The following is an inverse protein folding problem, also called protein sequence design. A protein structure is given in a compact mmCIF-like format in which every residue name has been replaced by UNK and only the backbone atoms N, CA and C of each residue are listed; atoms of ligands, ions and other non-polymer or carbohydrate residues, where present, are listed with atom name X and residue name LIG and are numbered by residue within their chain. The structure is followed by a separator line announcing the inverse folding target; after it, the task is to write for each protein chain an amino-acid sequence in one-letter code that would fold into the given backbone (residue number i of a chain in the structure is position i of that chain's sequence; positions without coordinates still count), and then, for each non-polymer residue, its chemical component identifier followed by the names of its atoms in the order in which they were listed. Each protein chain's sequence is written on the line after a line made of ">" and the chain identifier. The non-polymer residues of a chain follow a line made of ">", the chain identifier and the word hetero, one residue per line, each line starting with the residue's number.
data_IF_017948750928
#
_entry.id   IF_017948750928
#
_cell.length_a   1.000
_cell.length_b   1.000
_cell.length_c   1.000
_cell.angle_alpha   90.00
_cell.angle_beta   90.00
_cell.angle_gamma   90.00
#
_symmetry.space_group_name_H-M   'P 1'
#
loop_
_entity.id
_entity.type
_entity.pdbx_description
1 polymer ?
#
# COMPACT_ATOMS: atom_id res chain seq x y z
N UNK A 1 -8.44 91.30 -12.31
CA UNK A 1 -9.60 92.36 -13.14
C UNK A 1 -10.51 91.22 -13.99
N UNK A 2 -11.49 92.21 -14.31
CA UNK A 2 -12.41 90.96 -15.17
C UNK A 2 -13.18 90.09 -14.42
N UNK A 3 -14.98 90.03 -14.71
CA UNK A 3 -16.19 88.87 -14.23
C UNK A 3 -16.88 88.51 -15.17
N UNK A 4 -17.33 87.34 -14.64
CA UNK A 4 -19.07 87.61 -14.66
C UNK A 4 -19.10 85.73 -14.51
N UNK A 5 -20.08 85.66 -13.44
CA UNK A 5 -21.45 85.25 -13.58
C UNK A 5 -21.77 84.08 -13.87
N UNK A 6 -22.86 83.04 -13.40
CA UNK A 6 -23.99 83.42 -12.61
C UNK A 6 -24.21 81.89 -11.87
N UNK A 7 -25.08 81.49 -10.76
CA UNK A 7 -25.94 82.08 -10.46
C UNK A 7 -26.16 81.48 -8.65
N UNK A 8 -26.95 82.31 -7.85
CA UNK A 8 -27.87 81.74 -6.50
C UNK A 8 -28.27 80.09 -7.05
N UNK A 9 -28.75 79.02 -5.70
CA UNK A 9 -29.53 79.62 -4.59
C UNK A 9 -29.42 78.59 -3.44
N UNK A 10 -29.52 79.69 -2.17
CA UNK A 10 -29.88 79.18 -0.96
C UNK A 10 -31.27 77.78 -0.94
N UNK A 11 -31.80 77.51 0.20
CA UNK A 11 -30.98 77.03 1.55
C UNK A 11 -31.42 76.26 2.73
N UNK A 12 -31.16 75.90 3.83
CA UNK A 12 -32.00 75.08 4.87
C UNK A 12 -31.07 73.66 5.24
N UNK A 13 -30.87 73.23 5.87
CA UNK A 13 -30.69 73.66 7.52
C UNK A 13 -31.65 72.51 8.26
N UNK A 14 -31.70 72.09 9.44
CA UNK A 14 -30.34 72.20 10.73
C UNK A 14 -29.96 71.21 11.58
N UNK A 15 -28.96 71.00 12.29
CA UNK A 15 -28.82 70.72 13.39
C UNK A 15 -28.15 69.18 14.33
N UNK A 16 -27.12 69.36 14.46
CA UNK A 16 -26.86 68.66 15.95
C UNK A 16 -26.42 67.11 16.37
N UNK A 17 -25.17 67.25 16.87
CA UNK A 17 -24.98 66.43 18.12
C UNK A 17 -24.82 64.63 17.77
N UNK A 18 -23.73 64.16 17.66
CA UNK A 18 -23.02 63.04 18.30
C UNK A 18 -21.33 63.04 17.70
N UNK A 19 -20.20 62.81 18.49
CA UNK A 19 -19.58 62.08 19.76
C UNK A 19 -19.37 60.22 19.23
N UNK A 20 -18.21 60.17 19.49
CA UNK A 20 -17.77 59.02 19.30
C UNK A 20 -18.02 58.12 18.16
N UNK A 21 -17.71 58.26 16.89
CA UNK A 21 -17.87 57.28 16.12
C UNK A 21 -15.86 56.76 15.53
N UNK A 22 -15.80 56.11 15.61
CA UNK A 22 -14.04 55.33 15.41
C UNK A 22 -13.61 54.30 15.69
N UNK A 23 -14.22 53.28 16.71
CA UNK A 23 -13.76 52.41 17.03
C UNK A 23 -14.70 50.82 17.37
N UNK A 24 -15.59 50.71 16.10
CA UNK A 24 -16.43 49.52 15.92
C UNK A 24 -16.74 48.95 14.93
N UNK A 25 -15.91 48.90 14.13
CA UNK A 25 -15.67 48.23 12.95
C UNK A 25 -14.86 47.28 11.78
N UNK A 26 -13.77 46.98 13.10
CA UNK A 26 -13.16 45.89 13.13
C UNK A 26 -14.01 44.24 13.81
N UNK A 27 -14.78 44.32 14.69
CA UNK A 27 -15.21 43.27 15.28
C UNK A 27 -15.97 42.38 14.18
N UNK A 28 -16.90 42.95 13.62
CA UNK A 28 -17.85 41.73 12.75
C UNK A 28 -17.06 41.14 11.70
N UNK A 29 -15.69 41.76 11.28
CA UNK A 29 -14.94 40.95 10.34
C UNK A 29 -14.22 39.63 10.83
N UNK A 30 -13.86 40.46 12.25
CA UNK A 30 -12.76 39.01 12.86
C UNK A 30 -14.09 38.36 13.03
N UNK A 31 -15.29 37.97 13.56
CA UNK A 31 -16.53 37.08 13.44
C UNK A 31 -16.74 36.21 12.41
N UNK A 32 -16.38 37.34 11.05
CA UNK A 32 -16.97 36.29 10.13
C UNK A 32 -15.65 35.84 10.11
N UNK A 33 -14.32 35.83 10.07
CA UNK A 33 -13.24 35.32 9.67
C UNK A 33 -12.75 33.57 10.81
N UNK A 34 -14.09 33.81 11.84
CA UNK A 34 -14.03 32.92 12.92
C UNK A 34 -15.02 31.94 12.44
N UNK A 35 -16.49 32.58 11.69
CA UNK A 35 -17.18 31.61 11.45
C UNK A 35 -17.20 30.23 10.16
N UNK A 36 -15.73 31.06 9.60
CA UNK A 36 -15.80 30.36 8.11
C UNK A 36 -14.58 29.43 8.36
N UNK A 37 -14.18 29.32 9.63
CA UNK A 37 -13.68 27.83 10.48
C UNK A 37 -14.78 26.31 10.34
N UNK A 38 -15.39 26.44 9.69
CA UNK A 38 -16.50 25.31 9.15
C UNK A 38 -16.09 24.56 8.29
N UNK A 39 -15.18 23.61 9.48
CA UNK A 39 -14.99 22.30 8.25
C UNK A 39 -15.84 21.83 7.62
N UNK A 40 -16.11 22.45 6.47
CA UNK A 40 -17.12 21.30 5.28
C UNK A 40 -16.63 20.13 5.14
N UNK A 41 -17.08 19.17 6.20
CA UNK A 41 -16.76 17.71 5.47
C UNK A 41 -16.99 17.69 4.36
N UNK A 42 -15.83 16.47 3.34
CA UNK A 42 -16.15 16.55 2.03
C UNK A 42 -16.23 15.16 1.91
N UNK A 43 -17.18 15.22 0.61
CA UNK A 43 -17.86 14.17 0.25
C UNK A 43 -16.82 13.12 -0.95
N UNK A 44 -15.41 13.90 -0.33
CA UNK A 44 -14.23 13.43 -1.60
C UNK A 44 -13.30 12.38 -0.70
N UNK A 45 -12.85 11.07 -1.10
CA UNK A 45 -11.89 10.80 -0.13
C UNK A 45 -10.36 10.86 -1.19
N UNK A 46 -9.76 10.93 0.18
CA UNK A 46 -8.39 11.11 -0.24
C UNK A 46 -7.36 9.85 0.63
N UNK A 47 -7.16 9.01 -0.19
CA UNK A 47 -6.58 7.86 0.71
C UNK A 47 -5.12 8.20 0.99
N UNK A 48 -4.55 8.34 2.39
CA UNK A 48 -3.01 8.27 2.59
C UNK A 48 -2.59 6.90 2.84
N UNK A 49 -3.40 5.80 3.48
CA UNK A 49 -2.85 4.95 3.98
C UNK A 49 -2.97 3.37 4.45
N UNK A 50 -3.33 2.36 4.21
CA UNK A 50 -4.16 1.17 4.84
C UNK A 50 -3.49 0.62 5.92
N UNK A 51 -4.09 0.16 6.67
CA UNK A 51 -3.53 -1.19 8.01
C UNK A 51 -4.50 -2.13 8.17
N UNK A 52 -4.07 -3.20 8.19
CA UNK A 52 -4.88 -4.58 8.38
C UNK A 52 -4.10 -5.38 9.91
N UNK A 53 -5.47 -6.06 10.39
CA UNK A 53 -5.16 -7.04 11.00
C UNK A 53 -5.61 -8.41 10.79
N UNK A 54 -4.91 -9.35 10.94
CA UNK A 54 -5.18 -10.82 10.55
C UNK A 54 -5.10 -10.70 9.19
N UNK A 55 -4.71 -10.23 8.33
CA UNK A 55 -4.06 -10.26 6.52
C UNK A 55 -3.88 -11.96 6.54
N UNK A 56 -4.07 -12.44 5.48
CA UNK A 56 -3.61 -13.42 5.04
C UNK A 56 -2.13 -13.64 4.49
N UNK A 57 -1.36 -13.89 4.35
CA UNK A 57 0.44 -14.07 4.48
C UNK A 57 0.62 -12.38 4.19
N UNK A 58 1.18 -11.86 5.32
CA UNK A 58 1.22 -10.63 5.26
C UNK A 58 2.98 -10.16 4.38
N UNK A 59 3.59 -11.54 4.97
CA UNK A 59 4.08 -11.33 3.92
C UNK A 59 4.51 -11.39 2.24
N UNK A 60 3.16 -11.62 1.71
CA UNK A 60 2.93 -11.99 0.79
C UNK A 60 1.77 -10.97 0.22
N UNK A 61 1.90 -9.12 0.71
CA UNK A 61 0.55 -8.14 0.78
C UNK A 61 0.10 -8.23 -0.98
N UNK A 62 0.77 -8.59 -1.93
CA UNK A 62 0.05 -8.64 -3.42
C UNK A 62 -0.60 -9.49 -3.51
N UNK A 63 -0.80 -10.71 -2.20
CA UNK A 63 -1.80 -11.24 -3.10
C UNK A 63 -3.57 -10.62 -2.24
N UNK A 64 -3.50 -10.18 -0.86
CA UNK A 64 -4.45 -10.23 -0.25
C UNK A 64 -4.58 -8.48 0.56
N UNK A 65 -3.88 -7.32 0.21
CA UNK A 65 -4.04 -6.33 1.13
C UNK A 65 -4.92 -5.87 0.92
N UNK A 66 -5.32 -4.87 2.08
CA UNK A 66 -6.43 -3.74 1.68
C UNK A 66 -6.62 -3.12 0.62
N UNK A 67 -6.03 -2.60 -0.10
CA UNK A 67 -5.79 -1.72 -1.24
C UNK A 67 -7.03 -2.50 -2.13
N UNK A 68 -6.90 -3.58 -2.54
CA UNK A 68 -7.49 -4.90 -3.36
C UNK A 68 -9.36 -4.35 -3.05
N UNK A 69 -9.35 -4.00 -2.00
CA UNK A 69 -10.99 -3.72 -1.33
C UNK A 69 -11.18 -2.12 -2.09
N UNK A 70 -10.40 -1.44 -2.38
CA UNK A 70 -10.41 -0.24 -2.92
C UNK A 70 -10.34 0.04 -4.36
N UNK A 71 -10.07 -1.18 -5.37
CA UNK A 71 -9.23 -0.82 -6.69
C UNK A 71 -10.02 -0.87 -7.72
N UNK A 72 -11.49 -0.74 -7.17
CA UNK A 72 -12.76 -1.15 -8.31
C UNK A 72 -12.71 -2.41 -9.37
N UNK A 73 -11.99 -3.48 -8.48
CA UNK A 73 -12.09 -4.30 -9.47
C UNK A 73 -12.51 -5.85 -8.79
N UNK A 74 -13.60 -6.38 -8.75
CA UNK A 74 -14.31 -7.12 -8.21
C UNK A 74 -13.16 -8.75 -8.19
N UNK A 75 -12.73 -9.05 -9.14
CA UNK A 75 -11.59 -10.05 -9.37
C UNK A 75 -10.22 -9.71 -8.14
N UNK A 76 -10.16 -8.83 -7.55
CA UNK A 76 -9.42 -8.59 -6.43
C UNK A 76 -9.79 -8.73 -4.64
N UNK A 77 -9.39 -9.07 -3.88
CA UNK A 77 -9.67 -8.64 -2.63
C UNK A 77 -8.83 -8.36 -1.52
N UNK A 78 -9.03 -7.98 -0.59
CA UNK A 78 -8.49 -7.95 0.73
C UNK A 78 -9.05 -9.56 1.18
N UNK A 79 -8.15 -10.30 1.73
CA UNK A 79 -8.46 -11.52 2.63
C UNK A 79 -7.69 -11.27 3.61
N UNK A 80 -8.76 -11.75 5.03
CA UNK A 80 -8.58 -12.25 6.27
C UNK A 80 -8.18 -13.72 6.91
N UNK A 81 -7.47 -13.86 7.87
CA UNK A 81 -7.81 -15.27 8.43
C UNK A 81 -9.08 -15.33 9.24
N UNK A 82 -9.72 -16.32 8.90
CA UNK A 82 -11.17 -16.61 9.43
C UNK A 82 -11.53 -17.31 10.93
N UNK A 83 -9.99 -16.88 11.34
CA UNK A 83 -9.39 -17.67 13.05
C UNK A 83 -9.59 -16.21 13.76
N UNK A 84 -8.50 -15.44 13.23
CA UNK A 84 -8.67 -13.88 13.78
C UNK A 84 -9.61 -13.27 14.44
N UNK A 85 -9.75 -12.90 15.46
CA UNK A 85 -10.75 -12.46 16.30
C UNK A 85 -10.57 -10.58 15.84
N UNK A 86 -11.30 -9.55 15.43
CA UNK A 86 -10.95 -7.96 15.01
C UNK A 86 -10.12 -8.63 13.51
N UNK A 87 -10.34 -9.18 13.08
CA UNK A 87 -9.85 -9.61 11.85
C UNK A 87 -10.28 -8.41 10.67
N UNK A 88 -9.59 -7.82 9.98
CA UNK A 88 -10.00 -6.63 8.86
C UNK A 88 -8.66 -5.38 8.71
N UNK A 89 -9.65 -4.56 8.31
CA UNK A 89 -8.61 -3.33 8.20
C UNK A 89 -9.00 -1.52 8.69
N UNK A 90 -8.17 -0.93 8.21
CA UNK A 90 -8.67 0.51 8.57
C UNK A 90 -7.76 1.19 7.63
N UNK A 91 -8.77 2.21 6.92
CA UNK A 91 -8.63 3.28 6.00
C UNK A 91 -7.71 4.46 6.59
N UNK A 92 -6.67 5.08 6.41
CA UNK A 92 -6.56 6.32 6.68
C UNK A 92 -6.53 7.24 5.46
N UNK A 93 -7.25 8.75 5.51
CA UNK A 93 -7.93 9.85 4.82
C UNK A 93 -7.10 10.76 5.46
N UNK A 94 -6.47 11.53 4.03
CA UNK A 94 -5.84 12.85 3.93
C UNK A 94 -6.72 13.90 5.60
N UNK A 95 -8.22 14.16 4.90
CA UNK A 95 -9.09 14.64 5.08
C UNK A 95 -10.38 13.87 5.90
N UNK A 96 -11.09 15.30 6.29
CA UNK A 96 -12.20 14.38 6.78
C UNK A 96 -13.48 14.52 6.12
N UNK A 97 -13.79 13.26 6.54
CA UNK A 97 -14.82 12.54 5.53
C UNK A 97 -16.37 12.02 6.04
N UNK A 98 -17.37 12.27 5.25
CA UNK A 98 -18.68 12.36 5.89
C UNK A 98 -19.56 11.27 4.73
N UNK A 99 -19.60 9.80 5.50
CA UNK A 99 -20.88 8.91 4.75
C UNK A 99 -21.59 8.61 5.29
N UNK A 100 -23.01 8.43 4.88
CA UNK A 100 -24.13 7.11 5.75
C UNK A 100 -24.37 5.91 4.76
N UNK A 101 -23.68 5.29 4.24
CA UNK A 101 -24.29 4.30 3.20
C UNK A 101 -22.58 3.70 2.65
N UNK A 102 -22.59 2.15 2.40
CA UNK A 102 -21.74 1.48 1.83
C UNK A 102 -22.42 0.63 0.80
N UNK A 103 -21.31 0.45 -0.09
CA UNK A 103 -21.67 -0.22 -1.50
C UNK A 103 -20.32 -1.60 -1.07
N UNK A 104 -20.97 -2.49 -1.07
CA UNK A 104 -19.79 -4.02 -0.76
C UNK A 104 -20.08 -5.09 -1.64
N UNK A 105 -19.00 -5.77 -2.31
CA UNK A 105 -18.72 -6.68 -2.67
C UNK A 105 -18.41 -8.13 -1.88
N UNK A 106 -19.37 -8.60 -1.10
CA UNK A 106 -18.73 -9.85 0.07
C UNK A 106 -18.02 -10.84 -0.63
N UNK A 107 -17.16 -11.75 0.16
CA UNK A 107 -16.06 -12.98 -0.57
C UNK A 107 -14.84 -12.73 -1.56
N UNK A 108 -15.01 -13.56 -2.31
CA UNK A 108 -13.84 -13.34 -3.20
C UNK A 108 -14.26 -14.27 -4.56
N UNK A 109 -14.37 -13.10 -5.47
CA UNK A 109 -15.05 -13.05 -6.47
C UNK A 109 -13.69 -12.83 -8.21
N UNK A 110 -12.86 -13.56 -7.89
CA UNK A 110 -11.90 -13.98 -9.12
C UNK A 110 -12.73 -14.76 -10.50
N UNK A 111 -13.49 -16.20 -9.72
CA UNK A 111 -14.43 -16.40 -10.61
C UNK A 111 -15.63 -17.11 -9.94
N UNK A 112 -16.66 -17.48 -10.73
CA UNK A 112 -17.65 -18.45 -9.96
C UNK A 112 -17.64 -19.39 -8.95
N UNK A 113 -16.24 -20.00 -9.39
CA UNK A 113 -16.14 -21.17 -8.45
C UNK A 113 -15.34 -20.81 -7.24
N UNK A 114 -14.91 -19.32 -7.23
CA UNK A 114 -14.68 -19.32 -5.54
C UNK A 114 -15.31 -18.79 -4.29
N UNK A 115 -16.58 -18.69 -4.87
CA UNK A 115 -17.41 -18.24 -3.96
C UNK A 115 -18.54 -19.70 -3.12
N UNK A 116 -17.72 -20.77 -4.14
CA UNK A 116 -18.03 -22.36 -3.64
C UNK A 116 -17.15 -22.35 -2.30
N UNK A 117 -15.91 -21.50 -2.14
CA UNK A 117 -14.84 -21.74 -0.67
C UNK A 117 -15.42 -21.31 0.59
N UNK A 118 -17.03 -20.54 0.57
CA UNK A 118 -17.74 -19.70 1.12
C UNK A 118 -16.65 -18.84 2.04
N UNK A 119 -16.03 -18.19 1.81
CA UNK A 119 -14.73 -17.19 2.26
C UNK A 119 -15.72 -16.11 2.36
N UNK A 120 -16.77 -15.59 3.12
CA UNK A 120 -17.13 -14.42 3.04
C UNK A 120 -17.58 -14.06 4.29
N UNK A 121 -17.92 -12.61 4.73
CA UNK A 121 -18.12 -12.06 5.57
C UNK A 121 -19.88 -12.43 6.33
N UNK A 122 -19.91 -12.51 7.38
CA UNK A 122 -21.73 -12.76 7.77
C UNK A 122 -21.90 -11.38 8.08
N UNK A 123 -21.00 -10.87 9.24
CA UNK A 123 -21.04 -9.54 10.10
C UNK A 123 -19.85 -9.19 9.96
N UNK A 124 -19.87 -7.44 9.35
CA UNK A 124 -19.13 -6.43 9.68
C UNK A 124 -19.27 -5.50 10.59
N UNK A 125 -18.38 -4.88 11.31
CA UNK A 125 -18.67 -4.20 11.71
C UNK A 125 -17.76 -2.97 11.16
N UNK A 126 -18.32 -1.37 11.09
CA UNK A 126 -18.14 -0.26 10.87
C UNK A 126 -17.79 0.43 11.54
N UNK A 127 -16.34 1.02 11.91
CA UNK A 127 -16.05 2.10 12.69
C UNK A 127 -15.66 3.42 11.97
N UNK A 128 -16.13 5.13 12.51
CA UNK A 128 -15.23 5.89 12.08
C UNK A 128 -14.49 6.77 13.59
N UNK A 129 -13.40 7.17 13.16
CA UNK A 129 -12.93 7.66 14.14
C UNK A 129 -12.05 8.91 13.41
N UNK A 130 -11.83 10.25 14.61
CA UNK A 130 -11.12 11.28 14.29
C UNK A 130 -9.31 10.74 14.68
N UNK A 131 -8.47 11.84 14.25
CA UNK A 131 -7.28 11.33 14.70
C UNK A 131 -6.58 12.77 13.71
N UNK A 132 -6.12 13.67 15.39
CA UNK A 132 -5.56 14.81 14.69
C UNK A 132 -4.01 14.54 14.29
N UNK A 133 -3.35 15.03 13.18
CA UNK A 133 -2.01 14.54 12.79
C UNK A 133 -0.78 15.39 13.39
N UNK A 134 -1.41 16.64 14.52
CA UNK A 134 -0.20 17.00 15.21
C UNK A 134 0.24 17.19 16.35
N UNK A 135 -0.80 15.99 17.04
CA UNK A 135 -0.11 15.28 18.49
C UNK A 135 0.61 14.14 18.36
N UNK A 136 1.82 14.59 19.07
CA UNK A 136 2.99 13.39 19.52
C UNK A 136 2.25 12.39 20.45
N UNK A 137 0.91 11.95 20.63
CA UNK A 137 0.20 11.11 21.04
C UNK A 137 -0.83 11.06 20.25
N UNK A 138 -0.39 10.39 18.95
CA UNK A 138 -1.91 9.92 18.00
C UNK A 138 -3.01 9.79 19.29
N UNK A 139 -4.37 9.92 19.30
CA UNK A 139 -5.48 9.84 20.35
C UNK A 139 -6.32 9.63 19.27
N UNK A 140 -6.92 8.47 18.70
CA UNK A 140 -8.52 8.00 17.98
C UNK A 140 -9.45 8.28 19.21
N UNK A 141 -9.88 9.38 18.51
CA UNK A 141 -11.47 9.46 19.10
C UNK A 141 -12.35 8.94 17.96
N UNK A 142 -13.20 7.97 18.83
CA UNK A 142 -14.30 7.88 17.79
C UNK A 142 -14.86 8.28 17.55
N UNK A 143 -15.78 8.23 16.64
CA UNK A 143 -17.48 8.81 16.06
C UNK A 143 -18.24 8.57 16.15
N UNK A 144 -18.71 7.26 15.24
CA UNK A 144 -19.65 6.16 15.32
C UNK A 144 -19.17 4.79 15.13
N UNK A 145 -19.73 3.52 15.54
CA UNK A 145 -19.98 2.44 15.20
C UNK A 145 -20.91 1.77 14.95
N UNK A 146 -21.47 1.07 14.20
CA UNK A 146 -22.26 -0.27 13.51
C UNK A 146 -21.89 -1.16 13.40
N UNK A 147 -22.59 -2.26 14.03
CA UNK A 147 -22.48 -3.86 13.26
C UNK A 147 -23.25 -3.76 11.84
N UNK A 148 -23.07 -4.58 10.57
CA UNK A 148 -24.32 -5.01 9.46
C UNK A 148 -23.90 -5.81 9.35
N UNK A 149 -25.06 -6.79 9.09
CA UNK A 149 -25.40 -8.01 8.46
C UNK A 149 -25.37 -7.80 7.09
N UNK A 150 -24.73 -9.17 6.73
CA UNK A 150 -24.17 -8.99 4.94
C UNK A 150 -24.58 -10.45 4.26
N UNK A 151 -25.40 -10.18 3.32
CA UNK A 151 -26.50 -11.14 2.30
C UNK A 151 -25.17 -12.20 1.86
N UNK A 152 -25.56 -13.35 1.65
CA UNK A 152 -24.65 -14.40 1.00
C UNK A 152 -24.08 -14.32 -0.02
N UNK A 153 -22.90 -13.92 -0.89
CA UNK A 153 -22.21 -13.57 -1.77
C UNK A 153 -23.30 -14.31 -3.51
N UNK A 154 -23.07 -13.00 -4.42
CA UNK A 154 -23.38 -13.33 -5.53
C UNK A 154 -22.52 -13.35 -6.63
N UNK A 155 -21.82 -14.14 -7.37
CA UNK A 155 -20.79 -13.75 -8.50
C UNK A 155 -20.74 -12.29 -9.06
N UNK A 156 -19.72 -11.45 -8.88
CA UNK A 156 -20.27 -10.23 -10.04
C UNK A 156 -21.38 -8.87 -9.48
N UNK A 157 -21.09 -8.10 -10.31
CA UNK A 157 -21.62 -6.92 -10.08
C UNK A 157 -23.32 -7.18 -9.41
N UNK A 158 -24.11 -8.26 -9.67
CA UNK A 158 -25.06 -8.99 -9.23
C UNK A 158 -25.04 -9.19 -7.66
N UNK A 159 -23.81 -8.99 -7.16
CA UNK A 159 -23.55 -9.43 -5.93
C UNK A 159 -23.01 -8.32 -4.93
N UNK A 160 -23.03 -6.86 -5.49
CA UNK A 160 -22.78 -5.56 -4.86
C UNK A 160 -23.93 -5.36 -3.99
N UNK A 161 -23.89 -5.13 -2.68
CA UNK A 161 -25.02 -5.15 -1.64
C UNK A 161 -24.90 -3.38 -1.10
N UNK A 162 -25.81 -2.45 -0.88
CA UNK A 162 -25.83 -1.31 -0.77
C UNK A 162 -26.36 -1.64 0.85
N UNK A 163 -25.41 -0.60 2.03
CA UNK A 163 -25.98 -0.68 3.62
C UNK A 163 -26.36 0.14 3.66
N UNK A 164 -27.43 0.76 3.95
CA UNK A 164 -27.41 2.30 4.51
C UNK A 164 -27.20 1.88 6.08
N UNK A 165 -26.17 2.92 6.74
CA UNK A 165 -25.64 2.77 8.35
C UNK A 165 -26.58 3.36 8.96
N UNK A 166 -27.73 3.92 9.31
CA UNK A 166 -28.93 4.50 9.78
C UNK A 166 -28.61 5.93 10.06
N UNK A 167 -27.22 6.37 9.69
CA UNK A 167 -27.06 7.61 10.44
C UNK A 167 -25.41 7.67 9.27
N UNK A 168 -24.91 8.98 9.62
CA UNK A 168 -23.94 9.56 8.65
C UNK A 168 -23.17 9.78 9.74
N UNK A 169 -21.89 9.21 9.01
CA UNK A 169 -20.00 8.70 9.73
C UNK A 169 -19.85 9.72 9.92
N UNK A 170 -18.91 10.01 10.52
CA UNK A 170 -17.71 11.44 10.56
C UNK A 170 -16.13 10.96 10.72
N UNK A 171 -15.38 11.12 9.97
CA UNK A 171 -13.99 11.09 10.50
C UNK A 171 -12.82 11.09 9.23
N UNK A 172 -11.56 10.52 9.79
CA UNK A 172 -10.01 10.16 9.00
C UNK A 172 -9.75 8.74 9.02
N UNK A 173 -10.37 8.61 9.79
CA UNK A 173 -9.94 6.86 10.02
C UNK A 173 -11.03 6.03 10.23
N UNK A 174 -11.40 5.04 9.03
CA UNK A 174 -12.30 4.66 9.02
C UNK A 174 -11.73 3.12 8.67
N UNK A 175 -12.23 1.81 9.99
CA UNK A 175 -11.97 1.00 10.29
C UNK A 175 -13.20 -0.13 9.89
N UNK A 176 -12.59 -1.01 9.01
CA UNK A 176 -13.70 -2.21 9.05
C UNK A 176 -12.91 -3.53 9.54
N UNK A 177 -14.14 -4.05 10.81
CA UNK A 177 -13.60 -5.62 11.58
C UNK A 177 -14.50 -6.46 11.61
N UNK A 178 -14.35 -7.97 10.92
CA UNK A 178 -14.98 -8.68 10.84
C UNK A 178 -15.63 -9.39 12.02
N UNK A 179 -16.48 -9.71 12.05
CA UNK A 179 -17.16 -10.30 13.55
C UNK A 179 -17.77 -11.57 12.94
N UNK A 180 -17.97 -12.02 12.08
CA UNK A 180 -18.64 -13.33 12.08
C UNK A 180 -18.52 -13.44 10.77
N UNK A 181 -17.95 -14.79 10.30
CA UNK A 181 -18.36 -15.57 8.87
C UNK A 181 -19.11 -16.11 8.34
N UNK A 182 -19.16 -16.37 7.17
CA UNK A 182 -20.79 -17.58 6.95
C UNK A 182 -20.07 -18.82 7.12
N UNK A 183 -19.14 -19.15 7.37
CA UNK A 183 -18.41 -20.55 7.81
C UNK A 183 -16.98 -20.29 7.84
N UNK A 184 -16.21 -21.42 8.42
CA UNK A 184 -14.62 -21.30 8.30
C UNK A 184 -13.95 -21.00 7.03
N UNK A 185 -14.94 -21.26 6.09
CA UNK A 185 -14.64 -21.41 4.77
C UNK A 185 -13.50 -22.69 4.44
N UNK A 186 -13.36 -23.06 3.12
CA UNK A 186 -12.88 -24.27 2.99
C UNK A 186 -11.02 -23.68 2.90
N UNK A 187 -10.97 -22.70 2.89
CA UNK A 187 -9.36 -21.84 2.98
C UNK A 187 -8.61 -21.69 4.32
N UNK A 188 -9.81 -21.58 5.05
CA UNK A 188 -9.71 -20.71 6.55
C UNK A 188 -9.71 -19.41 5.92
N UNK A 189 -10.28 -18.33 5.15
CA UNK A 189 -9.75 -17.09 5.18
C UNK A 189 -11.36 -16.94 4.90
N UNK A 190 -11.32 -14.81 4.81
CA UNK A 190 -12.66 -14.55 4.64
C UNK A 190 -12.08 -12.91 3.88
N UNK A 191 -12.63 -13.02 3.26
CA UNK A 191 -12.33 -11.82 2.02
C UNK A 191 -13.82 -10.91 1.52
N UNK A 192 -13.24 -9.15 1.19
CA UNK A 192 -13.92 -8.49 0.93
C UNK A 192 -13.25 -8.18 -0.44
N UNK A 193 -13.95 -8.10 -1.68
CA UNK A 193 -13.61 -7.32 -2.85
C UNK A 193 -13.81 -6.51 -3.15
N UNK A 194 -14.92 -5.79 -2.63
CA UNK A 194 -14.86 -4.13 -3.00
C UNK A 194 -15.74 -3.33 -1.87
N UNK A 195 -15.22 -2.42 -1.37
CA UNK A 195 -16.24 -1.41 -0.77
C UNK A 195 -15.95 0.23 -1.07
N UNK A 196 -16.82 0.39 -1.35
CA UNK A 196 -17.59 2.24 -1.62
C UNK A 196 -18.09 2.75 -0.45
N UNK A 197 -17.49 3.78 -0.17
CA UNK A 197 -18.25 4.88 1.26
C UNK A 197 -19.21 5.76 0.26
N UNK A 198 -20.31 6.48 0.46
CA UNK A 198 -20.83 7.14 -0.07
C UNK A 198 -22.60 7.44 0.74
N UNK A 199 -23.23 7.65 -0.36
CA UNK A 199 -25.09 8.18 0.60
C UNK A 199 -25.89 7.57 -0.57
N UNK A 200 -27.12 7.42 -0.01
CA UNK A 200 -28.28 6.32 -0.52
C UNK A 200 -29.19 7.95 -0.85
N UNK A 201 -29.49 7.74 -2.26
CA UNK A 201 -30.35 8.99 -2.61
C UNK A 201 -31.57 8.40 -3.08
N UNK A 202 -32.49 8.97 -3.88
CA UNK A 202 -33.95 8.21 -4.50
C UNK A 202 -33.17 8.03 -5.78
N UNK A 203 -32.21 8.01 -6.63
CA UNK A 203 -31.75 6.96 -7.65
C UNK A 203 -31.10 6.14 -7.52
N UNK A 204 -30.65 5.91 -6.00
CA UNK A 204 -29.88 4.94 -5.52
C UNK A 204 -28.96 4.98 -4.99
N UNK A 205 -28.06 4.48 -4.77
CA UNK A 205 -26.23 4.51 -4.46
C UNK A 205 -25.46 5.41 -5.12
N UNK A 206 -25.24 6.66 -4.20
CA UNK A 206 -24.13 7.61 -4.98
C UNK A 206 -23.00 7.34 -4.13
N UNK A 207 -21.92 6.51 -4.67
CA UNK A 207 -20.31 6.39 -4.24
C UNK A 207 -19.63 7.73 -4.62
N UNK A 208 -18.68 8.01 -3.43
CA UNK A 208 -18.10 9.21 -3.05
C UNK A 208 -16.27 8.86 -3.82
N UNK A 209 -16.25 9.85 -4.92
CA UNK A 209 -15.06 9.83 -5.56
C UNK A 209 -13.50 9.74 -5.09
N UNK A 210 -13.34 8.72 -4.96
CA UNK A 210 -11.13 8.75 -4.73
C UNK A 210 -10.63 9.96 -5.52
N UNK A 211 -10.37 11.13 -4.64
CA UNK A 211 -9.58 12.05 -5.02
C UNK A 211 -8.05 11.41 -5.72
N UNK A 212 -7.63 10.72 -4.56
CA UNK A 212 -5.98 10.02 -5.11
C UNK A 212 -5.89 8.65 -5.20
N UNK A 213 -6.76 8.34 -6.25
CA UNK A 213 -6.96 7.01 -6.55
C UNK A 213 -5.72 6.29 -7.68
N UNK A 214 -5.18 7.44 -8.04
CA UNK A 214 -3.58 6.94 -8.25
C UNK A 214 -2.60 6.46 -7.37
N UNK A 215 -2.79 7.05 -6.61
CA UNK A 215 -1.99 6.40 -5.16
C UNK A 215 -2.06 5.00 -4.62
N UNK A 216 -3.63 4.82 -4.89
CA UNK A 216 -3.89 2.79 -4.53
C UNK A 216 -3.32 2.26 -5.84
N UNK A 217 -3.82 3.12 -6.92
CA UNK A 217 -3.40 2.07 -8.28
C UNK A 217 -1.80 2.17 -8.14
N UNK A 218 -0.84 2.81 -7.73
CA UNK A 218 0.77 3.02 -7.74
C UNK A 218 1.17 1.97 -6.29
N UNK A 219 0.67 1.98 -5.24
CA UNK A 219 0.58 0.69 -4.21
C UNK A 219 0.86 -0.70 -5.14
N UNK A 220 -0.98 -1.01 -5.99
CA UNK A 220 -1.39 -2.04 -6.41
C UNK A 220 0.40 -2.51 -7.19
N UNK A 221 0.32 -1.55 -8.05
CA UNK A 221 2.01 -1.52 -8.89
C UNK A 221 2.98 -2.19 -8.54
N UNK A 222 3.26 -1.35 -7.36
CA UNK A 222 4.33 -1.89 -6.51
C UNK A 222 4.50 -2.98 -5.32
N UNK A 223 2.91 -3.66 -5.60
CA UNK A 223 2.76 -4.77 -5.24
C UNK A 223 2.96 -6.26 -6.05
N UNK A 224 2.76 -5.79 -7.72
CA UNK A 224 2.85 -6.44 -8.91
C UNK A 224 4.54 -6.64 -9.07
N UNK A 225 5.35 -5.33 -9.02
CA UNK A 225 6.65 -5.92 -8.62
C UNK A 225 6.91 -6.51 -7.94
N UNK A 226 6.64 -6.45 -6.61
CA UNK A 226 7.06 -7.37 -5.11
C UNK A 226 6.58 -8.89 -5.43
N UNK A 227 5.67 -9.22 -6.14
CA UNK A 227 5.03 -10.65 -6.33
C UNK A 227 6.51 -11.12 -7.83
N UNK A 228 6.96 -10.55 -8.61
CA UNK A 228 7.93 -11.12 -9.71
C UNK A 228 9.03 -11.33 -9.11
N UNK A 229 9.53 -10.15 -7.91
CA UNK A 229 10.82 -10.66 -7.08
C UNK A 229 10.66 -12.17 -6.15
N UNK A 230 9.43 -12.10 -5.18
CA UNK A 230 9.01 -13.41 -4.52
C UNK A 230 9.42 -14.74 -5.69
N UNK A 231 8.13 -14.22 -6.86
CA UNK A 231 8.58 -15.51 -8.08
C UNK A 231 9.87 -15.75 -8.56
N UNK A 232 10.62 -14.71 -8.78
CA UNK A 232 12.35 -14.85 -9.00
C UNK A 232 12.91 -15.73 -8.08
N UNK A 233 13.34 -15.12 -6.67
CA UNK A 233 13.31 -15.97 -5.75
C UNK A 233 13.28 -17.35 -5.57
N UNK A 234 11.61 -17.29 -5.21
CA UNK A 234 11.51 -19.38 -5.44
C UNK A 234 11.49 -19.91 -6.81
N UNK A 235 12.29 -19.42 -7.62
CA UNK A 235 12.97 -20.17 -8.80
C UNK A 235 14.59 -19.80 -8.82
N UNK A 236 15.49 -19.50 -8.16
CA UNK A 236 16.38 -19.44 -7.51
C UNK A 236 16.61 -20.27 -6.32
N UNK A 237 15.86 -20.23 -5.42
CA UNK A 237 15.75 -21.64 -4.68
C UNK A 237 15.38 -22.93 -5.01
N UNK A 238 14.62 -23.05 -6.02
CA UNK A 238 14.62 -24.39 -6.71
C UNK A 238 15.38 -24.77 -7.73
N UNK A 239 16.73 -23.97 -8.07
CA UNK A 239 17.39 -24.15 -9.51
C UNK A 239 18.88 -24.63 -8.18
N UNK A 240 19.08 -23.84 -7.27
CA UNK A 240 19.96 -23.96 -6.31
C UNK A 240 19.60 -25.35 -5.49
N UNK A 241 18.88 -26.04 -5.55
CA UNK A 241 18.24 -27.43 -5.42
C UNK A 241 18.99 -28.51 -6.51
N UNK A 242 19.12 -27.88 -7.68
CA UNK A 242 19.89 -28.45 -8.68
C UNK A 242 21.25 -28.78 -9.26
N UNK A 243 21.57 -27.52 -8.54
CA UNK A 243 23.64 -27.31 -8.95
C UNK A 243 23.61 -25.27 -8.25
N UNK A 244 24.94 -25.23 -8.64
CA UNK A 244 25.78 -24.30 -8.03
C UNK A 244 24.63 -23.00 -8.92
N UNK A 245 23.96 -21.64 -8.35
CA UNK A 245 24.30 -20.40 -9.00
C UNK A 245 25.17 -19.61 -8.89
N UNK A 246 25.94 -19.34 -9.74
CA UNK A 246 26.98 -18.09 -9.28
C UNK A 246 26.41 -16.77 -9.66
N UNK A 247 26.89 -16.07 -8.80
CA UNK A 247 26.35 -14.39 -8.78
C UNK A 247 28.16 -13.74 -9.65
N UNK A 248 27.70 -12.63 -10.21
CA UNK A 248 29.01 -12.37 -10.68
C UNK A 248 29.32 -10.59 -10.66
N UNK A 249 29.99 -10.05 -9.94
CA UNK A 249 30.50 -8.68 -9.91
C UNK A 249 32.08 -8.16 -10.03
N UNK A 250 32.13 -8.08 -11.63
CA UNK A 250 33.74 -7.60 -11.86
C UNK A 250 34.89 -7.88 -11.27
N UNK A 251 34.87 -9.20 -11.99
CA UNK A 251 35.95 -10.19 -10.93
C UNK A 251 35.82 -11.02 -9.98
N UNK A 252 34.82 -10.79 -9.07
CA UNK A 252 34.73 -11.66 -8.17
C UNK A 252 33.08 -12.76 -8.50
N UNK A 253 33.96 -13.79 -8.38
CA UNK A 253 32.42 -14.55 -8.49
C UNK A 253 31.66 -15.60 -7.15
N UNK A 254 30.54 -15.37 -6.85
CA UNK A 254 30.13 -15.53 -5.76
C UNK A 254 28.79 -16.88 -5.89
N UNK A 255 29.52 -18.40 -5.53
CA UNK A 255 28.63 -19.37 -5.49
C UNK A 255 27.28 -19.17 -4.44
N UNK A 256 26.06 -19.10 -4.75
CA UNK A 256 25.52 -18.45 -3.57
C UNK A 256 24.35 -20.28 -3.31
N UNK A 257 23.88 -20.34 -2.30
CA UNK A 257 23.02 -21.75 -2.13
C UNK A 257 21.71 -20.89 -1.37
N UNK A 258 20.35 -20.71 -1.60
CA UNK A 258 19.32 -20.80 -0.56
C UNK A 258 18.58 -22.10 -0.53
N UNK A 259 18.34 -22.37 0.12
CA UNK A 259 16.97 -23.85 0.42
C UNK A 259 15.71 -23.64 0.95
N UNK A 260 14.94 -24.43 0.54
CA UNK A 260 13.96 -24.17 0.73
C UNK A 260 13.12 -24.82 2.52
N UNK A 261 14.59 -25.33 3.06
CA UNK A 261 14.13 -25.42 4.49
C UNK A 261 14.80 -24.07 5.42
N UNK A 262 15.27 -22.85 4.68
CA UNK A 262 15.41 -21.67 5.02
C UNK A 262 17.20 -21.69 5.55
N UNK A 263 18.09 -22.84 4.90
CA UNK A 263 19.55 -22.55 4.83
C UNK A 263 19.93 -22.06 3.70
N UNK A 264 20.73 -20.88 3.99
CA UNK A 264 21.89 -20.51 2.83
C UNK A 264 23.65 -20.95 3.81
N UNK A 265 24.71 -20.91 2.03
CA UNK A 265 25.46 -21.13 2.10
C UNK A 265 26.25 -20.15 0.66
N UNK A 266 27.11 -19.04 1.11
CA UNK A 266 27.69 -18.47 0.27
C UNK A 266 29.20 -18.46 0.25
N UNK A 267 30.07 -18.19 -0.70
CA UNK A 267 31.13 -18.12 -0.80
C UNK A 267 31.88 -16.88 -1.97
N UNK A 268 33.01 -16.54 -1.60
CA UNK A 268 33.45 -15.31 -2.66
C UNK A 268 34.65 -16.05 -3.28
N UNK A 269 34.76 -15.85 -4.43
CA UNK A 269 36.11 -16.22 -5.13
C UNK A 269 36.80 -15.19 -5.98
N UNK A 270 37.74 -14.74 -5.62
CA UNK A 270 38.55 -13.66 -6.42
C UNK A 270 39.19 -13.97 -7.48
N UNK A 271 38.60 -13.72 -8.83
CA UNK A 271 39.85 -14.07 -10.06
C UNK A 271 39.85 -15.17 -10.61
N UNK A 272 39.70 -15.35 -12.01
CA UNK A 272 40.34 -16.30 -12.44
C UNK A 272 41.84 -16.21 -12.19
N UNK A 273 42.08 -17.55 -11.98
CA UNK A 273 43.58 -17.92 -11.80
C UNK A 273 44.41 -17.44 -10.58
N UNK A 274 43.65 -17.35 -9.40
CA UNK A 274 44.60 -17.29 -8.06
C UNK A 274 43.44 -18.83 -7.23
N UNK A 275 44.54 -20.11 -7.27
CA UNK A 275 43.28 -20.54 -6.42
C UNK A 275 43.32 -20.70 -4.83
N UNK A 276 44.21 -19.72 -4.35
CA UNK A 276 44.43 -18.91 -3.35
C UNK A 276 43.31 -18.04 -2.73
N UNK A 277 42.05 -17.51 -3.55
CA UNK A 277 41.57 -16.32 -3.70
C UNK A 277 40.07 -17.19 -2.96
N UNK A 278 39.94 -17.81 -2.10
CA UNK A 278 38.99 -18.12 -1.56
C UNK A 278 38.73 -17.85 0.20
N UNK A 279 37.24 -17.16 -0.09
CA UNK A 279 36.82 -17.22 1.32
C UNK A 279 36.01 -18.47 1.70
N UNK A 280 36.28 -18.81 3.10
CA UNK A 280 35.45 -19.86 3.69
C UNK A 280 34.25 -19.64 3.23
N UNK A 281 33.01 -21.11 3.20
CA UNK A 281 31.74 -20.71 2.88
C UNK A 281 31.26 -20.16 4.42
N UNK A 282 30.15 -19.26 3.92
CA UNK A 282 29.70 -18.75 4.98
C UNK A 282 28.29 -19.63 4.66
N UNK A 283 27.64 -20.28 5.97
CA UNK A 283 26.47 -21.25 5.76
C UNK A 283 25.85 -20.34 7.17
N UNK A 284 24.79 -20.60 7.14
CA UNK A 284 23.52 -19.67 8.15
C UNK A 284 21.82 -20.20 7.64
N UNK A 285 21.11 -19.29 8.30
CA UNK A 285 19.72 -19.24 8.37
C UNK A 285 19.51 -18.04 7.46
N UNK A 286 18.51 -17.95 6.56
CA UNK A 286 17.82 -16.55 5.96
C UNK A 286 16.22 -17.22 5.99
N UNK A 287 15.88 -15.14 6.33
CA UNK A 287 14.70 -14.90 6.31
C UNK A 287 14.59 -13.20 5.65
N UNK A 288 13.22 -13.85 5.11
CA UNK A 288 12.37 -12.89 4.37
C UNK A 288 11.89 -11.60 5.74
N UNK A 289 12.27 -10.56 5.17
CA UNK A 289 11.70 -9.72 6.16
C UNK A 289 10.96 -9.02 5.55
N UNK A 290 10.88 -8.50 4.41
CA UNK A 290 9.84 -7.46 3.74
C UNK A 290 10.56 -7.64 1.73
N UNK A 291 8.86 -7.62 1.40
CA UNK A 291 8.94 -7.35 0.19
C UNK A 291 8.37 -6.57 -0.22
N UNK A 292 9.02 -5.68 -1.41
CA UNK A 292 8.85 -4.51 -1.84
C UNK A 292 8.89 -4.09 -3.29
N UNK A 293 8.32 -2.89 -3.97
CA UNK A 293 9.06 -2.64 -4.81
C UNK A 293 10.50 -2.53 -5.54
N UNK A 294 11.26 -2.37 -4.54
CA UNK A 294 12.96 -2.64 -4.37
C UNK A 294 13.57 -3.96 -3.90
N UNK A 295 12.80 -5.26 -4.26
CA UNK A 295 13.37 -6.40 -3.70
C UNK A 295 12.95 -6.88 -2.81
N UNK A 296 13.07 -7.83 -2.03
CA UNK A 296 12.96 -8.71 -1.10
C UNK A 296 14.14 -8.64 -0.23
N UNK A 297 14.20 -8.02 1.00
CA UNK A 297 14.98 -7.80 1.87
C UNK A 297 15.33 -9.41 2.70
N UNK A 298 16.56 -9.79 2.48
CA UNK A 298 16.79 -11.06 3.12
C UNK A 298 17.40 -11.01 3.94
N UNK A 299 17.54 -11.09 5.81
CA UNK A 299 18.28 -11.19 6.70
C UNK A 299 19.17 -12.68 6.37
N UNK A 300 20.45 -12.58 6.67
CA UNK A 300 21.17 -13.66 6.67
C UNK A 300 21.87 -13.86 8.20
N UNK A 301 21.53 -14.89 8.65
CA UNK A 301 21.91 -14.90 10.30
C UNK A 301 23.22 -16.14 10.37
N UNK A 302 23.76 -16.09 10.74
CA UNK A 302 25.43 -17.10 10.60
C UNK A 302 26.10 -17.02 11.66
N UNK A 303 26.88 -17.74 12.25
CA UNK A 303 28.13 -17.33 13.28
C UNK A 303 29.65 -17.41 12.13
N UNK A 304 30.25 -16.41 12.73
CA UNK A 304 31.75 -15.90 11.74
C UNK A 304 32.98 -17.30 12.68
N UNK A 305 33.95 -16.89 12.06
CA UNK A 305 35.17 -17.80 12.21
C UNK A 305 35.44 -17.74 13.91
N UNK A 306 35.00 -16.55 14.41
CA UNK A 306 35.27 -16.36 15.85
C UNK A 306 34.13 -17.03 16.71
N UNK A 307 33.15 -17.66 15.71
CA UNK A 307 31.73 -17.81 17.25
C UNK A 307 30.85 -16.83 17.54
N UNK A 308 31.18 -15.73 16.54
CA UNK A 308 30.10 -14.55 17.18
C UNK A 308 28.91 -14.41 16.02
N UNK A 309 27.70 -14.29 16.32
CA UNK A 309 26.24 -14.40 15.45
C UNK A 309 26.81 -13.53 14.82
N UNK A 310 26.25 -13.27 13.72
CA UNK A 310 26.23 -12.47 12.78
C UNK A 310 25.00 -11.91 12.13
N UNK A 311 24.20 -10.87 11.96
CA UNK A 311 22.94 -10.87 11.48
C UNK A 311 23.35 -9.97 10.32
N UNK A 312 23.15 -9.97 8.54
CA UNK A 312 23.72 -8.62 7.20
C UNK A 312 22.08 -9.07 7.10
N UNK A 313 22.24 -8.00 5.85
CA UNK A 313 21.12 -7.91 5.18
C UNK A 313 20.82 -7.33 3.81
N UNK A 314 20.35 -8.52 2.78
CA UNK A 314 20.91 -8.65 1.59
C UNK A 314 19.61 -8.28 0.75
N UNK A 315 19.30 -7.51 -0.45
CA UNK A 315 17.96 -7.43 -0.84
C UNK A 315 18.29 -8.47 -2.38
N UNK A 316 17.62 -8.96 -2.64
CA UNK A 316 17.09 -9.71 -3.88
C UNK A 316 16.48 -9.10 -4.71
N UNK A 317 16.68 -8.64 -5.96
CA UNK A 317 16.08 -8.36 -7.20
C UNK A 317 16.02 -9.09 -8.46
N UNK A 318 14.29 -9.47 -9.16
CA UNK A 318 14.25 -9.64 -10.67
C UNK A 318 14.60 -8.19 -11.24
N UNK A 319 15.67 -8.38 -11.86
CA UNK A 319 15.41 -6.99 -12.77
C UNK A 319 14.96 -7.33 -13.85
N UNK A 320 14.46 -5.84 -14.47
CA UNK A 320 13.49 -5.72 -16.05
C UNK A 320 13.94 -4.92 -16.84
N UNK A 321 13.38 -4.52 -17.90
CA UNK A 321 13.90 -3.64 -18.61
C UNK A 321 13.01 -2.51 -18.24
N UNK A 322 14.02 -1.23 -18.20
CA UNK A 322 13.50 -0.11 -17.32
C UNK A 322 13.73 0.10 -15.85
N UNK A 323 14.27 -1.44 -15.43
CA UNK A 323 14.67 -1.08 -13.86
C UNK A 323 16.38 -0.80 -13.96
N UNK A 324 16.68 0.11 -12.85
CA UNK A 324 17.61 0.67 -12.14
C UNK A 324 19.03 -0.15 -12.49
N UNK A 325 18.87 -1.50 -11.89
CA UNK A 325 19.60 -2.44 -11.98
C UNK A 325 20.25 -2.90 -13.05
N UNK A 326 19.02 -3.42 -14.27
CA UNK A 326 18.88 -3.78 -15.27
C UNK A 326 19.69 -2.92 -16.13
N UNK A 327 19.53 -1.16 -16.08
CA UNK A 327 20.45 -0.22 -17.08
C UNK A 327 22.14 -0.43 -16.59
N UNK A 328 22.30 -0.13 -15.34
CA UNK A 328 23.22 -0.62 -14.69
C UNK A 328 24.19 -1.87 -15.41
N UNK A 329 23.54 -3.29 -15.25
CA UNK A 329 24.08 -4.19 -15.71
C UNK A 329 24.19 -4.53 -17.33
N UNK A 330 23.28 -3.77 -17.77
CA UNK A 330 23.22 -3.19 -19.67
C UNK A 330 25.13 -2.07 -19.87
N UNK A 331 25.00 -0.99 -19.09
CA UNK A 331 25.92 -0.61 -19.02
C UNK A 331 27.16 -0.95 -19.13
N UNK A 332 27.50 -1.92 -17.55
CA UNK A 332 28.47 -2.81 -17.46
C UNK A 332 28.85 -3.67 -18.40
N UNK A 333 28.26 -4.24 -19.07
CA UNK A 333 28.56 -5.02 -20.08
C UNK A 333 28.55 -4.27 -21.32
N UNK A 334 28.46 -2.94 -21.30
CA UNK A 334 28.75 -2.43 -22.75
C UNK A 334 28.36 -3.37 -24.25
N UNK A 335 29.17 -3.05 -25.07
CA UNK A 335 28.46 -3.86 -26.54
C UNK A 335 28.60 -5.60 -26.08
N UNK A 336 28.46 -6.16 -25.29
CA UNK A 336 29.00 -7.53 -24.87
C UNK A 336 27.53 -8.31 -24.60
N UNK A 337 26.60 -7.22 -23.81
CA UNK A 337 25.12 -7.28 -22.96
C UNK A 337 24.83 -8.05 -23.78
N UNK A 338 24.21 -7.81 -25.38
CA UNK A 338 23.26 -8.86 -26.19
C UNK A 338 23.58 -10.19 -26.64
N UNK A 339 25.12 -10.54 -26.38
CA UNK A 339 25.77 -11.61 -26.20
C UNK A 339 25.45 -12.86 -24.95
N UNK A 340 25.88 -11.94 -23.87
CA UNK A 340 25.69 -12.16 -22.67
C UNK A 340 24.15 -13.15 -21.72
N UNK A 341 23.09 -11.92 -22.50
CA UNK A 341 22.20 -11.56 -21.92
C UNK A 341 21.00 -12.04 -22.41
N UNK A 342 20.03 -12.67 -22.31
CA UNK A 342 18.40 -12.77 -23.38
C UNK A 342 17.52 -12.27 -22.64
N UNK A 343 17.21 -10.59 -22.20
CA UNK A 343 16.03 -10.93 -21.49
C UNK A 343 14.17 -11.27 -21.48
N UNK A 344 13.99 -11.96 -22.54
CA UNK A 344 12.92 -12.42 -23.37
C UNK A 344 13.33 -14.05 -22.86
N UNK A 345 14.14 -14.82 -22.39
CA UNK A 345 14.31 -16.64 -22.08
C UNK A 345 15.06 -16.46 -20.84
N UNK A 346 16.33 -15.54 -20.13
CA UNK A 346 16.56 -15.66 -19.03
C UNK A 346 16.23 -14.61 -17.90
N UNK A 347 16.03 -14.78 -16.80
CA UNK A 347 15.94 -13.59 -15.94
C UNK A 347 17.36 -12.95 -15.42
N UNK A 348 17.09 -11.62 -14.98
CA UNK A 348 17.76 -11.08 -14.51
C UNK A 348 18.46 -10.76 -13.15
N UNK A 349 18.93 -11.72 -12.72
CA UNK A 349 18.34 -11.51 -10.86
C UNK A 349 19.74 -11.10 -10.16
N UNK A 350 19.65 -10.07 -9.11
CA UNK A 350 20.74 -8.66 -8.75
C UNK A 350 20.31 -9.12 -7.38
N UNK A 351 21.09 -9.33 -6.77
CA UNK A 351 21.76 -9.66 -5.20
C UNK A 351 22.76 -8.58 -4.72
N UNK A 352 21.95 -7.15 -3.39
CA UNK A 352 22.45 -6.15 -3.52
C UNK A 352 22.95 -6.07 -1.84
N UNK A 353 24.28 -6.42 -1.35
CA UNK A 353 24.74 -5.98 -0.24
C UNK A 353 23.81 -4.91 0.92
N UNK A 354 23.15 -4.73 1.63
CA UNK A 354 22.25 -3.40 2.11
C UNK A 354 23.59 -2.56 2.66
N UNK A 355 24.34 -2.96 3.48
CA UNK A 355 25.85 -2.44 4.34
C UNK A 355 27.20 -1.71 3.54
N UNK A 356 27.26 -2.52 2.07
CA UNK A 356 28.62 -2.08 1.82
C UNK A 356 27.97 -1.46 -0.05
N UNK A 357 26.39 -1.64 -0.75
CA UNK A 357 25.42 -1.34 -1.73
C UNK A 357 26.61 -2.58 -3.13
N UNK A 358 27.53 -2.97 -2.45
CA UNK A 358 27.97 -4.25 -3.31
C UNK A 358 26.77 -4.72 -4.12
N UNK A 359 27.08 -5.19 -5.62
CA UNK A 359 26.06 -5.48 -5.98
C UNK A 359 26.60 -6.93 -7.57
N UNK A 360 26.26 -7.79 -7.00
CA UNK A 360 26.15 -9.37 -8.14
C UNK A 360 25.09 -9.48 -8.80
N UNK A 361 25.33 -10.06 -10.18
CA UNK A 361 23.91 -10.32 -10.90
C UNK A 361 24.25 -11.76 -11.49
N UNK A 362 22.76 -12.89 -11.82
CA UNK A 362 23.20 -13.97 -12.30
C UNK A 362 22.39 -13.72 -13.28
N UNK A 363 22.08 -14.44 -14.68
CA UNK A 363 21.75 -13.99 -15.75
C UNK A 363 21.56 -15.32 -16.65
N UNK A 364 21.89 -16.31 -16.17
CA UNK A 364 21.72 -17.87 -16.86
C UNK A 364 21.21 -18.69 -16.50
N UNK A 365 20.14 -18.42 -15.55
CA UNK A 365 19.18 -18.89 -15.49
C UNK A 365 17.61 -18.72 -15.93
N UNK A 366 17.23 -19.90 -17.34
CA UNK A 366 15.73 -19.64 -17.92
C UNK A 366 14.50 -19.30 -16.98
N UNK A 367 13.99 -18.90 -17.96
CA UNK A 367 12.32 -18.52 -17.37
C UNK A 367 11.71 -19.78 -17.70
N UNK A 368 11.14 -20.01 -16.81
CA UNK A 368 10.21 -21.42 -16.72
C UNK A 368 9.04 -21.00 -17.89
N UNK A 369 8.54 -21.92 -19.23
CA UNK A 369 7.21 -21.26 -20.18
C UNK A 369 6.27 -22.05 -19.38
#
# INVERSE_FOLDING_TARGET
>A
MQFLSHTHRKPFGPSRFSFFHRHFNLLPILLLSLSLHCQKSETQLDYDKTQSVGQVSPEEPWRFSPEFALDEKYGTAFCASAKEVGSGFTIFLSNKTQFSALQLLNGFHRSANDLKNHDMVKKLRVSSFWMEKNDSKNKLKEDRTKDIELTKAKFGKQGLQVVDLDSTFEGNVIRFEILETVGQGNTGRVCLSEIKMGEVKKEGFFPYPWVSFDKIKRTITQFGKAERHAYGFKQLVLANAKGTILFYDQGTVLPVFFKPDQTFSFSEMYGEGDPTGFLPSIVGTYTLLQSSEEGLELNLSYFDNGGIERNISWIFKRAEVGDEDYENFKTKLGTKFSEVYQPKTHFLFVLKEKETGRTFYHYELPIPK
#
